data_IF_605817277149
#
_entry.id   IF_605817277149
#
_cell.length_a   1.000
_cell.length_b   1.000
_cell.length_c   1.000
_cell.angle_alpha   90.00
_cell.angle_beta   90.00
_cell.angle_gamma   90.00
#
_symmetry.space_group_name_H-M   'P 1'
#
loop_
_entity.id
_entity.type
_entity.pdbx_description
1 polymer ?
#
# COMPACT_ATOMS: atom_id res chain seq x y z
N UNK A 1 2.99 24.58 13.80
CA UNK A 1 4.35 24.81 12.73
C UNK A 1 5.94 24.79 13.65
N UNK A 2 6.06 25.54 14.41
CA UNK A 2 7.52 25.45 15.31
C UNK A 2 7.07 24.52 15.65
N UNK A 3 6.75 23.88 16.51
CA UNK A 3 7.19 21.71 17.05
C UNK A 3 7.39 21.20 15.93
N UNK A 4 6.63 20.94 15.01
CA UNK A 4 7.39 20.17 13.76
C UNK A 4 8.32 20.64 12.85
N UNK A 5 8.89 22.15 12.90
CA UNK A 5 10.55 22.36 12.27
C UNK A 5 11.15 21.53 13.52
N UNK A 6 10.98 21.62 14.66
CA UNK A 6 11.94 21.66 16.19
C UNK A 6 12.11 19.91 16.04
N UNK A 7 10.72 19.52 16.07
CA UNK A 7 11.04 17.41 15.87
C UNK A 7 11.70 17.37 14.91
N UNK A 8 11.87 17.85 13.16
CA UNK A 8 12.09 17.37 12.07
C UNK A 8 13.71 17.53 12.18
N UNK A 9 14.12 18.37 12.96
CA UNK A 9 16.01 18.47 13.45
C UNK A 9 16.51 17.37 14.03
N UNK A 10 15.34 16.29 15.33
CA UNK A 10 15.77 15.72 16.28
C UNK A 10 15.51 14.23 16.06
N UNK A 11 14.55 14.19 14.79
CA UNK A 11 13.95 12.80 14.81
C UNK A 11 14.48 12.51 13.40
N UNK A 12 14.70 10.93 13.16
CA UNK A 12 15.06 10.71 11.46
C UNK A 12 13.44 10.18 10.85
N UNK A 13 12.68 9.78 11.55
CA UNK A 13 10.92 9.41 11.23
C UNK A 13 10.00 10.90 11.51
N UNK A 14 9.52 12.12 11.13
CA UNK A 14 8.26 12.25 11.12
C UNK A 14 7.33 12.57 10.43
N UNK A 15 6.29 13.21 10.42
CA UNK A 15 5.40 12.83 9.10
C UNK A 15 4.34 13.65 10.29
N UNK A 16 3.49 15.02 9.82
CA UNK A 16 2.60 15.82 10.59
C UNK A 16 1.37 15.45 9.86
N UNK A 17 0.57 14.86 10.91
CA UNK A 17 -0.47 14.39 10.58
C UNK A 17 -1.81 14.87 11.35
N UNK A 18 -2.76 15.10 10.65
CA UNK A 18 -4.43 15.01 11.33
C UNK A 18 -5.39 13.87 11.63
N UNK A 19 -5.59 13.28 12.09
CA UNK A 19 -6.66 11.85 11.83
C UNK A 19 -7.72 12.89 11.81
N UNK A 20 -8.16 13.76 12.98
CA UNK A 20 -9.42 14.40 12.54
C UNK A 20 -9.58 14.84 11.06
N UNK A 21 -9.30 15.30 10.39
CA UNK A 21 -9.26 15.38 9.05
C UNK A 21 -9.25 14.57 8.22
N UNK A 22 -8.50 12.98 8.49
CA UNK A 22 -8.59 11.51 7.94
C UNK A 22 -9.93 11.11 8.22
N UNK A 23 -10.43 10.49 9.33
CA UNK A 23 -11.66 10.42 9.88
C UNK A 23 -13.09 11.66 8.88
N UNK A 24 -12.85 12.14 9.05
CA UNK A 24 -13.82 13.08 8.03
C UNK A 24 -13.86 12.97 6.99
N UNK A 25 -12.70 12.79 6.10
CA UNK A 25 -13.13 12.88 4.37
C UNK A 25 -12.97 11.06 4.49
N UNK A 26 -12.80 10.57 5.01
CA UNK A 26 -13.50 9.10 5.90
C UNK A 26 -15.05 8.43 5.31
N UNK A 27 -15.40 9.54 6.41
CA UNK A 27 -16.62 9.97 7.06
C UNK A 27 -17.48 10.37 5.76
N UNK A 28 -16.93 11.45 4.86
CA UNK A 28 -17.65 12.04 3.57
C UNK A 28 -17.53 10.89 2.99
N UNK A 29 -16.57 9.96 2.06
CA UNK A 29 -16.21 9.04 1.44
C UNK A 29 -17.67 8.08 1.64
N UNK A 30 -17.34 7.50 2.99
CA UNK A 30 -18.44 6.63 2.76
C UNK A 30 -19.82 6.88 3.02
N UNK A 31 -20.41 8.00 3.19
CA UNK A 31 -22.20 8.83 2.87
C UNK A 31 -21.97 9.29 1.37
N UNK A 32 -20.59 8.86 0.47
CA UNK A 32 -21.21 9.15 -0.91
C UNK A 32 -20.86 10.52 -1.37
N UNK A 33 -20.62 11.44 -0.11
CA UNK A 33 -20.36 12.92 -0.54
C UNK A 33 -19.17 13.39 -1.33
N UNK A 34 -18.08 12.58 -1.47
CA UNK A 34 -16.95 13.08 -2.22
C UNK A 34 -16.53 11.61 -2.32
N UNK A 35 -15.49 11.59 -3.52
CA UNK A 35 -14.85 10.62 -4.05
C UNK A 35 -13.70 11.01 -2.96
N UNK A 36 -12.80 10.27 -2.57
CA UNK A 36 -11.34 10.29 -1.79
C UNK A 36 -10.44 9.00 -1.36
N UNK A 37 -9.69 8.69 -2.09
CA UNK A 37 -8.79 7.55 -2.04
C UNK A 37 -7.60 7.99 -0.78
N UNK A 38 -7.66 7.00 0.36
CA UNK A 38 -6.91 7.66 1.67
C UNK A 38 -5.34 7.83 1.56
N UNK A 39 -5.26 8.97 2.09
CA UNK A 39 -3.80 9.71 1.57
C UNK A 39 -3.47 10.53 0.24
N UNK A 40 -4.65 10.46 -0.37
CA UNK A 40 -4.41 12.00 -1.70
C UNK A 40 -4.62 12.68 -0.94
N UNK A 41 -4.27 13.84 -1.72
CA UNK A 41 -4.18 15.27 -1.62
C UNK A 41 -5.27 15.74 -2.57
N UNK A 42 -6.38 15.16 -2.82
CA UNK A 42 -7.15 16.06 -3.31
C UNK A 42 -8.29 15.23 -3.02
N UNK A 43 -9.58 15.37 -3.57
CA UNK A 43 -11.02 14.54 -3.60
C UNK A 43 -11.98 15.50 -4.10
N UNK A 44 -12.84 14.63 -4.80
CA UNK A 44 -13.88 15.30 -5.62
C UNK A 44 -15.51 15.45 -4.81
N UNK A 45 -16.29 16.14 -4.93
CA UNK A 45 -17.05 16.24 -4.11
C UNK A 45 -18.56 15.54 -5.32
N UNK A 46 -19.10 14.93 -4.95
CA UNK A 46 -20.70 13.84 -5.77
C UNK A 46 -21.76 14.56 -5.37
N UNK A 47 -22.06 15.19 -4.43
CA UNK A 47 -23.12 15.63 -4.00
C UNK A 47 -23.17 17.26 -3.84
N UNK A 48 -24.53 17.55 -3.59
CA UNK A 48 -25.02 19.03 -3.27
C UNK A 48 -24.51 18.89 -1.89
N UNK A 49 -23.88 19.76 -1.22
CA UNK A 49 -23.35 19.87 0.35
C UNK A 49 -23.98 21.18 0.98
N UNK A 50 -24.48 21.36 1.91
CA UNK A 50 -24.59 22.21 2.72
C UNK A 50 -23.67 23.65 2.57
N UNK A 51 -23.68 24.68 3.31
CA UNK A 51 -22.23 25.79 3.72
C UNK A 51 -21.47 25.26 4.50
N UNK A 52 -22.20 24.49 5.79
CA UNK A 52 -20.86 24.45 6.72
C UNK A 52 -20.72 23.18 6.28
N UNK A 53 -20.55 22.11 5.30
CA UNK A 53 -19.77 21.16 4.88
C UNK A 53 -19.28 21.77 4.05
N UNK A 54 -19.13 22.46 3.39
CA UNK A 54 -18.40 23.45 2.26
C UNK A 54 -17.49 23.96 3.17
N UNK A 55 -17.55 24.85 3.40
CA UNK A 55 -16.62 25.38 4.71
C UNK A 55 -15.93 24.61 5.53
N UNK A 56 -16.18 23.25 5.80
CA UNK A 56 -15.10 22.08 6.23
C UNK A 56 -14.52 21.77 5.34
N UNK A 57 -15.00 21.61 4.31
CA UNK A 57 -14.18 20.97 3.22
C UNK A 57 -13.06 21.76 2.12
N UNK A 58 -13.16 22.83 2.50
CA UNK A 58 -12.77 24.03 1.99
C UNK A 58 -11.34 24.12 2.76
N UNK A 59 -11.45 24.15 4.42
CA UNK A 59 -10.44 24.31 5.46
C UNK A 59 -9.39 22.75 5.09
N UNK A 60 -10.20 21.61 4.87
CA UNK A 60 -9.32 20.33 4.89
C UNK A 60 -8.59 20.54 3.43
N UNK A 61 -9.11 21.31 2.57
CA UNK A 61 -8.31 21.51 1.36
C UNK A 61 -7.38 22.06 1.68
N UNK A 62 -7.03 23.85 2.19
CA UNK A 62 -6.47 23.94 2.43
C UNK A 62 -5.27 23.29 3.38
N UNK A 63 -5.79 22.31 4.28
CA UNK A 63 -4.38 21.27 4.64
C UNK A 63 -4.37 20.65 4.14
N UNK A 64 -4.49 19.94 2.74
CA UNK A 64 -4.09 18.94 1.71
C UNK A 64 -3.31 19.73 1.14
N UNK A 65 -3.43 20.53 0.58
CA UNK A 65 -2.75 21.75 -0.02
C UNK A 65 -1.30 22.12 0.48
N UNK A 66 -1.35 22.17 1.79
CA UNK A 66 -0.13 22.78 2.54
C UNK A 66 0.77 21.46 2.93
N UNK A 67 0.33 20.54 2.95
CA UNK A 67 0.89 19.16 3.75
C UNK A 67 0.67 17.81 2.66
N UNK A 68 0.35 18.10 1.40
CA UNK A 68 -0.11 17.37 0.23
C UNK A 68 -0.79 16.08 1.26
N UNK A 69 -1.00 15.26 1.69
CA UNK A 69 -1.78 14.58 2.31
C UNK A 69 -2.50 15.07 4.34
N UNK A 70 -3.31 14.15 4.06
CA UNK A 70 -3.60 14.27 6.38
C UNK A 70 -2.71 13.57 6.64
N UNK A 71 -1.70 13.08 6.48
CA UNK A 71 -0.50 12.72 6.87
C UNK A 71 -0.59 10.89 7.82
N UNK A 72 -1.46 10.46 7.54
CA UNK A 72 -2.03 9.28 8.44
C UNK A 72 -1.67 8.18 7.44
N UNK A 73 -1.75 8.04 6.32
CA UNK A 73 -1.82 7.23 4.95
C UNK A 73 0.30 7.19 5.04
N UNK A 74 0.37 7.91 4.59
CA UNK A 74 2.11 8.21 4.88
C UNK A 74 2.75 8.06 6.34
N UNK A 75 2.32 8.04 7.25
CA UNK A 75 2.98 7.30 8.52
C UNK A 75 2.57 5.70 8.60
N UNK A 76 1.77 5.30 8.06
CA UNK A 76 1.63 3.62 7.73
C UNK A 76 2.93 3.71 6.55
N UNK A 77 2.99 3.85 5.67
CA UNK A 77 4.16 3.40 4.67
C UNK A 77 4.99 3.38 5.36
N UNK A 78 5.23 5.08 5.99
CA UNK A 78 7.03 4.93 6.23
C UNK A 78 7.05 3.63 7.03
N UNK A 79 6.20 3.66 7.67
CA UNK A 79 6.74 2.48 9.01
C UNK A 79 6.93 1.40 8.41
N UNK A 80 5.93 0.86 7.21
CA UNK A 80 5.79 -0.36 6.77
C UNK A 80 7.26 -0.94 5.61
N UNK A 81 7.54 0.24 4.89
CA UNK A 81 8.17 0.13 3.81
C UNK A 81 9.87 1.35 4.19
N UNK A 82 10.02 2.36 5.00
CA UNK A 82 10.97 2.56 5.39
C UNK A 82 11.68 2.33 6.82
N UNK A 83 10.69 2.17 7.50
CA UNK A 83 11.39 1.33 9.42
C UNK A 83 11.60 -0.26 9.55
N UNK A 84 10.46 -0.70 8.33
CA UNK A 84 10.44 -2.05 9.11
C UNK A 84 10.41 -2.76 7.48
N UNK A 85 11.23 -2.06 6.45
CA UNK A 85 11.68 -2.64 5.19
C UNK A 85 11.10 -3.44 4.62
N UNK A 86 9.75 -3.61 4.59
CA UNK A 86 8.74 -4.49 3.80
C UNK A 86 9.17 -4.22 3.01
N UNK A 87 8.75 -5.20 1.64
CA UNK A 87 8.15 -5.38 0.18
C UNK A 87 6.90 -5.97 0.47
N UNK A 88 5.93 -5.12 -1.13
CA UNK A 88 5.40 -6.35 -1.19
C UNK A 88 5.33 -7.07 -2.52
N UNK A 89 4.67 -8.48 -2.69
CA UNK A 89 5.01 -9.25 -3.60
C UNK A 89 3.74 -9.86 -4.41
N UNK A 90 3.27 -10.15 -5.20
CA UNK A 90 2.18 -10.39 -5.67
C UNK A 90 2.46 -11.66 -6.18
N UNK A 91 1.93 -13.13 -5.61
CA UNK A 91 2.04 -14.16 -6.01
C UNK A 91 0.75 -13.95 -7.86
N UNK A 92 0.71 -14.75 -8.55
CA UNK A 92 -0.12 -15.42 -9.62
C UNK A 92 -0.05 -16.71 -9.66
N UNK A 93 -1.00 -17.07 -10.38
CA UNK A 93 -1.05 -18.61 -11.08
C UNK A 93 -0.63 -18.42 -12.54
N UNK A 94 -1.25 -17.57 -13.03
CA UNK A 94 -0.60 -17.33 -14.83
C UNK A 94 -0.05 -16.06 -14.86
N UNK A 95 1.42 -16.61 -15.20
CA UNK A 95 2.32 -15.81 -15.77
C UNK A 95 2.22 -14.74 -16.96
N UNK A 96 1.11 -15.07 -17.88
CA UNK A 96 0.61 -14.40 -18.75
C UNK A 96 -0.31 -13.12 -18.72
N UNK A 97 -1.24 -13.72 -17.72
CA UNK A 97 -2.55 -12.79 -17.71
C UNK A 97 -2.07 -12.42 -16.12
N UNK A 98 -1.03 -12.27 -15.51
CA UNK A 98 -1.09 -12.38 -14.26
C UNK A 98 -2.20 -12.48 -13.56
N UNK A 99 -2.68 -13.10 -13.54
CA UNK A 99 -3.96 -13.73 -12.96
C UNK A 99 -4.10 -14.93 -12.00
N UNK A 100 -5.12 -15.31 -11.17
CA UNK A 100 -5.39 -16.69 -10.72
C UNK A 100 -6.18 -17.55 -11.52
N UNK A 101 -6.44 -18.96 -10.64
CA UNK A 101 -7.45 -19.63 -11.76
C UNK A 101 -9.06 -19.15 -12.23
N UNK A 102 -9.59 -18.11 -11.32
CA UNK A 102 -10.92 -17.40 -11.44
C UNK A 102 -10.78 -16.80 -12.97
N UNK A 103 -9.31 -16.23 -13.03
CA UNK A 103 -8.90 -14.81 -13.87
C UNK A 103 -9.28 -13.42 -13.62
N UNK A 104 -8.89 -13.28 -11.76
CA UNK A 104 -8.75 -12.20 -10.91
C UNK A 104 -7.13 -11.72 -11.23
N UNK A 105 -7.21 -10.75 -12.20
CA UNK A 105 -5.57 -10.10 -11.92
C UNK A 105 -5.07 -9.47 -10.47
N UNK A 106 -3.86 -9.82 -10.50
CA UNK A 106 -3.19 -9.73 -9.14
C UNK A 106 -3.88 -9.73 -7.84
N UNK A 107 -4.42 -11.24 -7.57
CA UNK A 107 -5.45 -11.84 -6.62
C UNK A 107 -5.05 -11.00 -5.33
N UNK A 108 -3.61 -11.47 -5.27
CA UNK A 108 -3.16 -10.85 -3.79
C UNK A 108 -1.96 -10.00 -3.53
N UNK A 109 -2.01 -9.69 -2.31
CA UNK A 109 -0.41 -8.60 -2.03
C UNK A 109 -0.21 -9.12 -1.03
N UNK A 110 1.38 -9.71 -0.54
CA UNK A 110 1.81 -9.56 0.60
C UNK A 110 3.18 -9.35 0.24
N UNK A 111 2.88 -8.96 2.26
CA UNK A 111 3.83 -7.89 2.76
C UNK A 111 4.85 -9.23 3.32
N UNK A 112 5.83 -8.12 2.67
CA UNK A 112 7.59 -9.95 3.81
C UNK A 112 8.58 -8.98 3.83
N UNK A 113 9.35 -9.41 4.79
CA UNK A 113 10.60 -8.33 5.10
C UNK A 113 11.64 -8.57 4.27
N UNK A 114 12.12 -7.35 3.88
CA UNK A 114 13.19 -7.47 2.51
C UNK A 114 14.41 -8.25 2.88
N UNK A 115 14.82 -8.77 2.01
CA UNK A 115 15.81 -9.99 1.98
C UNK A 115 15.24 -11.50 1.82
N UNK A 116 13.72 -11.47 1.91
CA UNK A 116 13.06 -12.63 1.81
C UNK A 116 13.17 -13.69 0.22
N UNK A 117 12.61 -14.53 0.26
CA UNK A 117 13.34 -15.58 -0.95
C UNK A 117 11.91 -15.70 -1.29
N UNK A 118 11.57 -16.77 -2.41
CA UNK A 118 10.47 -17.53 -3.26
C UNK A 118 9.43 -18.22 -2.13
N UNK A 119 10.69 -19.19 -1.29
CA UNK A 119 10.23 -19.63 -0.57
C UNK A 119 9.66 -19.73 0.96
N UNK A 120 9.93 -18.32 1.07
CA UNK A 120 9.09 -17.76 2.05
C UNK A 120 7.62 -17.11 1.36
N UNK A 121 7.42 -16.72 0.47
CA UNK A 121 6.38 -16.23 -0.48
C UNK A 121 5.32 -17.13 -0.30
N UNK A 122 6.14 -18.55 -0.58
CA UNK A 122 5.52 -19.87 -0.81
C UNK A 122 4.74 -20.50 0.85
N UNK A 123 5.33 -20.03 1.32
CA UNK A 123 4.94 -19.97 3.44
C UNK A 123 4.07 -19.11 3.82
N UNK A 124 4.26 -17.70 2.57
CA UNK A 124 3.09 -17.01 3.54
C UNK A 124 1.61 -17.01 2.75
N UNK A 125 2.09 -17.37 1.24
CA UNK A 125 0.58 -18.23 1.31
C UNK A 125 -0.26 -19.27 1.96
N UNK A 126 0.70 -20.28 2.00
CA UNK A 126 -0.07 -21.06 2.61
C UNK A 126 0.92 -21.98 3.34
N UNK A 127 0.88 -22.97 4.42
CA UNK A 127 1.88 -24.05 4.77
C UNK A 127 2.32 -25.33 3.25
N UNK A 128 1.47 -25.85 3.09
CA UNK A 128 1.50 -26.92 1.95
C UNK A 128 1.77 -26.36 0.95
N UNK A 129 1.88 -24.77 0.24
CA UNK A 129 2.85 -24.41 -1.00
C UNK A 129 3.96 -24.18 -0.63
N UNK A 130 4.59 -24.00 0.36
CA UNK A 130 6.24 -23.81 1.06
C UNK A 130 6.40 -25.26 0.61
N UNK A 131 5.84 -26.13 1.73
CA UNK A 131 6.21 -27.81 1.75
C UNK A 131 6.54 -28.50 0.11
N UNK A 132 5.40 -28.17 -0.37
CA UNK A 132 5.69 -28.71 -2.32
C UNK A 132 6.41 -27.50 -3.12
N UNK A 133 6.77 -26.73 -3.01
CA UNK A 133 7.50 -25.63 -3.59
C UNK A 133 8.73 -26.34 -4.25
N UNK A 134 9.09 -26.22 -5.48
CA UNK A 134 9.86 -26.71 -6.56
C UNK A 134 10.31 -25.60 -7.07
N UNK A 135 10.19 -24.48 -7.40
CA UNK A 135 10.92 -23.31 -8.15
C UNK A 135 9.73 -21.99 -7.88
N UNK A 136 10.22 -21.07 -8.53
CA UNK A 136 9.26 -19.95 -9.02
C UNK A 136 9.93 -19.51 -10.19
N UNK A 137 8.81 -18.43 -10.47
CA UNK A 137 8.93 -17.63 -11.67
C UNK A 137 8.85 -16.66 -11.70
N UNK A 138 9.39 -15.17 -12.27
CA UNK A 138 9.14 -14.38 -12.27
C UNK A 138 8.06 -14.33 -13.76
N UNK A 139 6.79 -13.68 -13.41
CA UNK A 139 6.28 -13.47 -14.35
C UNK A 139 6.08 -12.23 -15.37
N UNK A 140 6.87 -11.12 -15.40
CA UNK A 140 7.57 -10.25 -15.79
C UNK A 140 8.53 -10.88 -17.07
N UNK A 141 9.60 -11.38 -16.95
CA UNK A 141 10.50 -11.72 -17.35
C UNK A 141 10.10 -13.06 -18.08
N UNK A 142 9.20 -13.89 -17.14
CA UNK A 142 8.55 -14.94 -17.77
C UNK A 142 9.91 -16.31 -17.60
N UNK A 143 10.94 -15.42 -16.70
CA UNK A 143 11.99 -16.43 -16.41
C UNK A 143 11.87 -17.52 -14.99
N UNK A 144 13.01 -18.72 -14.72
CA UNK A 144 12.86 -19.12 -13.53
C UNK A 144 13.71 -18.17 -12.23
N UNK A 145 13.41 -18.29 -11.46
CA UNK A 145 14.08 -17.23 -10.62
C UNK A 145 14.57 -18.01 -9.66
N UNK A 146 16.09 -17.90 -9.24
CA UNK A 146 16.74 -18.77 -8.26
C UNK A 146 16.34 -18.76 -6.81
N UNK A 147 16.19 -20.17 -6.09
CA UNK A 147 15.59 -20.18 -4.68
C UNK A 147 16.33 -19.18 -3.72
N UNK A 148 17.21 -18.86 -3.99
CA UNK A 148 18.35 -17.96 -3.10
C UNK A 148 17.91 -16.59 -3.84
N UNK A 149 17.76 -16.24 -4.74
CA UNK A 149 17.60 -14.91 -5.06
C UNK A 149 16.37 -14.26 -4.39
N UNK A 150 16.84 -12.95 -3.47
CA UNK A 150 15.81 -11.64 -2.66
C UNK A 150 15.00 -11.28 -3.24
N UNK A 151 13.79 -11.62 -3.39
CA UNK A 151 12.52 -11.20 -3.81
C UNK A 151 12.77 -9.55 -3.58
N UNK A 152 12.39 -8.75 -4.58
CA UNK A 152 12.14 -7.47 -4.90
C UNK A 152 10.66 -6.57 -4.80
N UNK A 153 10.45 -5.01 -4.35
CA UNK A 153 9.20 -4.50 -4.61
C UNK A 153 8.81 -4.48 -5.37
N UNK A 154 7.16 -4.96 -5.24
CA UNK A 154 6.30 -5.33 -6.58
C UNK A 154 7.10 -6.68 -7.73
N UNK A 155 7.93 -7.58 -7.11
CA UNK A 155 7.43 -8.55 -7.87
C UNK A 155 6.41 -9.41 -8.31
N UNK A 156 6.44 -10.01 -9.36
CA UNK A 156 4.81 -10.67 -9.71
C UNK A 156 5.71 -12.34 -10.05
N UNK A 157 5.15 -13.16 -9.29
CA UNK A 157 6.22 -14.28 -8.63
C UNK A 157 4.82 -15.36 -9.10
N UNK A 158 5.22 -16.26 -9.65
CA UNK A 158 4.20 -17.81 -9.54
C UNK A 158 5.33 -18.88 -9.23
N UNK A 159 4.22 -19.21 -8.36
CA UNK A 159 5.13 -20.58 -7.36
C UNK A 159 4.93 -21.75 -7.90
N UNK A 160 5.78 -22.44 -8.32
CA UNK A 160 5.62 -24.00 -9.08
C UNK A 160 5.64 -24.96 -7.77
N UNK A 161 4.44 -26.05 -7.48
CA UNK A 161 4.57 -26.80 -6.81
C UNK A 161 4.34 -28.44 -7.52
N UNK A 162 5.47 -29.11 -6.64
CA UNK A 162 4.81 -30.82 -7.06
C UNK A 162 4.03 -31.10 -7.51
#
# INVERSE_FOLDING_TARGET
>A
EENYNRMKEKVKYIVPCSADLEVALRLAEKNQIIDYFPGEQNFFIKKEINEIQKKALERIEEFLKKWKSTGVQECLNKTVFELLEYIVVYPVENENSFSDKKGNILPDAFLLPKGSKPIDLAYAIHTEIGNNFICAVDARTKQRISNDQELKNNDIIKIVTR
#
